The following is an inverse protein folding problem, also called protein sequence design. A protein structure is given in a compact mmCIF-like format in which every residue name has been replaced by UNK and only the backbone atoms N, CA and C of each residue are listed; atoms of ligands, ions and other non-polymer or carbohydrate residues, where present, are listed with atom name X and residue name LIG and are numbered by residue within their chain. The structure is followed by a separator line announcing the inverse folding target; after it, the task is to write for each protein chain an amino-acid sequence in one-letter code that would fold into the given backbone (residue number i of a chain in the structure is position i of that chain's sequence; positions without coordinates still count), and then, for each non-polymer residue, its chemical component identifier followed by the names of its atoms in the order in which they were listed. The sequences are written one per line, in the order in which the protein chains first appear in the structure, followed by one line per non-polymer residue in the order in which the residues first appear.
data_IF_679134350838
#
_entry.id   IF_679134350838
#
_cell.length_a   1.000
_cell.length_b   1.000
_cell.length_c   1.000
_cell.angle_alpha   90.00
_cell.angle_beta   90.00
_cell.angle_gamma   90.00
#
_symmetry.space_group_name_H-M   'P 1'
#
loop_
_entity.id
_entity.type
_entity.pdbx_description
1 polymer ?
#
# COMPACT_ATOMS: atom_id res chain seq x y z
N UNK A 1 0.77 21.39 5.65
CA UNK A 1 0.00 20.50 5.80
C UNK A 1 -0.35 20.49 7.25
N UNK A 2 -1.55 20.94 7.27
CA UNK A 2 -1.76 21.03 9.37
C UNK A 2 -1.53 19.26 10.08
N UNK A 3 -2.17 18.14 9.72
CA UNK A 3 -2.14 17.29 9.98
C UNK A 3 -0.88 16.72 10.15
N UNK A 4 0.13 17.35 9.72
CA UNK A 4 1.35 16.75 10.22
C UNK A 4 1.81 17.39 11.46
N UNK A 5 1.73 18.68 11.67
CA UNK A 5 1.93 19.16 12.74
C UNK A 5 1.04 18.37 13.90
N UNK A 6 -0.18 18.04 14.08
CA UNK A 6 -0.98 17.76 14.91
C UNK A 6 -0.16 16.10 15.11
N UNK A 7 0.28 15.39 14.25
CA UNK A 7 0.33 14.29 13.85
C UNK A 7 1.63 14.23 15.38
N UNK A 8 2.99 15.30 14.70
CA UNK A 8 4.46 15.30 15.78
C UNK A 8 4.12 15.97 17.13
N UNK A 9 3.39 16.67 17.58
CA UNK A 9 2.39 16.87 18.59
C UNK A 9 1.72 15.93 19.55
N UNK A 10 1.21 14.94 18.97
CA UNK A 10 0.67 13.73 19.64
C UNK A 10 1.53 12.53 19.72
N UNK A 11 2.25 12.44 18.71
CA UNK A 11 3.38 12.12 18.91
C UNK A 11 4.76 11.81 19.90
N UNK A 12 5.00 13.38 19.85
CA UNK A 12 5.76 13.68 21.38
C UNK A 12 5.14 13.64 22.50
N UNK A 13 3.92 13.90 22.86
CA UNK A 13 3.16 13.64 24.19
C UNK A 13 3.02 12.19 24.85
N UNK A 14 2.95 11.50 23.72
CA UNK A 14 2.98 9.72 23.38
C UNK A 14 4.75 8.87 24.12
N UNK A 15 5.52 9.98 23.17
CA UNK A 15 6.72 9.43 24.05
C UNK A 15 7.79 9.68 24.77
N UNK A 16 7.52 10.83 25.26
CA UNK A 16 7.82 11.62 26.56
C UNK A 16 7.38 10.93 28.14
N UNK A 17 6.32 10.16 27.92
CA UNK A 17 5.83 9.34 28.87
C UNK A 17 6.08 7.78 29.15
N UNK A 18 7.31 6.98 28.12
CA UNK A 18 7.38 6.03 28.53
C UNK A 18 8.69 4.98 27.86
N UNK A 19 9.20 5.64 26.57
CA UNK A 19 10.27 4.81 25.67
C UNK A 19 11.68 5.42 25.65
N UNK A 20 12.50 4.91 26.51
CA UNK A 20 13.78 4.72 26.14
C UNK A 20 14.21 3.87 25.79
N UNK A 21 15.13 4.30 24.08
CA UNK A 21 15.77 2.95 23.23
C UNK A 21 14.95 2.39 22.32
N UNK A 22 13.98 2.91 21.91
CA UNK A 22 13.05 2.65 20.66
C UNK A 22 13.16 3.68 19.59
N UNK A 23 14.27 4.43 19.43
CA UNK A 23 14.78 5.42 18.87
C UNK A 23 14.26 4.98 17.41
N UNK A 24 15.56 3.95 16.62
CA UNK A 24 15.70 3.45 15.70
C UNK A 24 14.62 2.74 14.88
N UNK A 25 13.84 2.15 16.02
CA UNK A 25 12.56 1.28 15.18
C UNK A 25 11.63 2.76 14.83
N UNK A 26 11.01 3.42 16.18
CA UNK A 26 10.07 4.79 15.37
C UNK A 26 10.54 5.00 14.31
N UNK A 27 11.81 5.73 14.35
CA UNK A 27 12.24 6.87 13.63
C UNK A 27 11.95 6.30 11.87
N UNK A 28 12.20 4.59 12.20
CA UNK A 28 12.02 3.87 10.49
C UNK A 28 11.01 3.67 10.29
N UNK A 29 9.79 3.68 11.16
CA UNK A 29 8.26 3.93 10.66
C UNK A 29 7.78 5.20 10.62
N UNK A 30 7.99 6.23 11.16
CA UNK A 30 7.91 7.56 10.62
C UNK A 30 8.51 8.45 10.20
N UNK A 31 9.64 7.47 9.34
CA UNK A 31 10.13 8.55 8.78
C UNK A 31 9.45 9.73 7.20
N UNK A 32 8.38 8.70 6.94
CA UNK A 32 7.53 9.33 5.67
C UNK A 32 6.95 10.85 6.27
N UNK A 33 6.60 10.67 7.24
CA UNK A 33 5.75 12.21 8.42
C UNK A 33 6.93 13.30 8.42
N UNK A 34 8.02 12.68 9.16
CA UNK A 34 9.43 13.31 9.20
C UNK A 34 9.39 14.18 7.93
N UNK A 35 10.21 13.39 6.98
CA UNK A 35 10.22 14.02 5.88
C UNK A 35 9.20 15.18 5.04
N UNK A 36 7.95 15.20 5.11
CA UNK A 36 7.10 15.87 4.97
C UNK A 36 7.15 16.81 5.75
N UNK A 37 7.49 17.00 6.34
CA UNK A 37 7.43 17.98 8.02
C UNK A 37 8.23 19.04 7.43
N UNK A 38 9.56 18.40 7.32
CA UNK A 38 11.08 19.56 6.85
C UNK A 38 10.10 19.61 5.43
N UNK A 39 9.68 19.11 4.51
CA UNK A 39 9.34 20.03 3.49
C UNK A 39 8.12 21.11 3.65
N UNK A 40 7.18 20.67 4.25
CA UNK A 40 5.92 21.42 4.55
C UNK A 40 6.65 22.96 5.40
N UNK A 41 7.51 22.59 6.43
CA UNK A 41 8.57 23.80 6.92
C UNK A 41 8.92 24.21 5.59
N UNK A 42 10.03 23.64 4.72
CA UNK A 42 10.48 24.57 4.17
C UNK A 42 9.47 25.32 3.10
N UNK A 43 8.53 24.85 2.43
CA UNK A 43 7.49 25.68 2.03
C UNK A 43 6.76 27.03 3.11
N UNK A 44 6.28 26.45 3.95
CA UNK A 44 6.12 27.76 5.02
C UNK A 44 7.49 28.58 5.44
N UNK A 45 8.56 28.36 5.59
CA UNK A 45 10.00 29.22 6.27
C UNK A 45 10.24 30.07 4.58
N UNK A 46 9.92 29.77 3.26
CA UNK A 46 9.85 30.40 2.41
C UNK A 46 9.10 31.44 1.28
N UNK A 47 7.79 30.67 2.30
CA UNK A 47 6.29 31.85 1.71
C UNK A 47 6.68 32.88 2.90
N UNK A 48 7.07 32.96 4.09
CA UNK A 48 7.22 33.29 5.15
C UNK A 48 8.19 34.68 5.01
N UNK A 49 9.37 34.64 5.57
CA UNK A 49 10.63 34.75 5.77
C UNK A 49 11.08 34.82 3.78
N UNK A 50 10.96 34.59 3.01
CA UNK A 50 11.95 34.53 1.90
C UNK A 50 12.67 33.58 1.73
N UNK A 51 13.06 33.13 -0.02
CA UNK A 51 14.11 32.50 -0.19
C UNK A 51 15.31 32.06 0.09
N UNK A 52 15.75 33.39 1.18
CA UNK A 52 17.22 33.47 1.65
C UNK A 52 17.24 32.24 3.06
N UNK A 53 16.00 32.30 3.34
CA UNK A 53 16.07 31.27 4.55
C UNK A 53 15.69 29.58 4.34
N UNK A 54 16.09 29.57 2.99
CA UNK A 54 15.44 28.02 2.62
C UNK A 54 16.74 26.83 3.25
N UNK A 55 15.66 25.69 3.92
CA UNK A 55 16.64 25.17 3.91
C UNK A 55 17.45 24.06 2.73
N UNK A 56 17.17 24.24 1.93
CA UNK A 56 17.79 23.47 0.39
C UNK A 56 19.00 23.74 -0.25
N UNK A 57 19.83 24.83 0.70
CA UNK A 57 21.45 25.40 0.51
C UNK A 57 21.95 24.75 1.55
N UNK A 58 21.66 24.57 2.73
CA UNK A 58 21.79 23.56 4.20
C UNK A 58 21.76 22.82 4.82
N UNK A 59 20.81 21.99 4.59
CA UNK A 59 20.31 20.12 4.51
C UNK A 59 20.20 19.40 3.30
N UNK A 60 21.66 18.60 2.99
CA UNK A 60 21.86 17.71 2.18
C UNK A 60 20.83 16.37 2.61
N UNK A 61 20.04 16.04 1.42
CA UNK A 61 19.66 14.80 1.63
C UNK A 61 20.14 13.30 2.16
N UNK A 62 19.74 12.91 3.26
CA UNK A 62 20.85 11.80 3.66
C UNK A 62 20.80 10.54 3.18
N UNK A 63 21.39 9.89 2.51
CA UNK A 63 21.23 8.39 1.73
C UNK A 63 20.75 7.26 3.17
N UNK A 64 19.85 6.75 3.02
CA UNK A 64 19.60 5.87 3.55
C UNK A 64 20.11 4.27 3.16
N UNK A 65 21.30 3.98 3.25
CA UNK A 65 22.50 2.93 2.91
C UNK A 65 21.56 1.48 2.92
N UNK A 66 20.86 1.29 4.22
CA UNK A 66 19.75 -0.11 4.40
C UNK A 66 18.63 -0.30 3.58
N UNK A 67 18.30 0.69 2.73
CA UNK A 67 17.51 0.52 1.65
C UNK A 67 17.57 0.35 0.24
N UNK A 68 19.17 -0.30 -0.11
CA UNK A 68 19.81 -0.37 -1.06
C UNK A 68 20.20 -1.96 -1.35
N UNK A 69 20.34 -2.85 -0.09
CA UNK A 69 20.31 -4.12 -0.20
C UNK A 69 19.50 -4.66 0.36
N UNK A 70 18.81 -5.96 -0.04
CA UNK A 70 17.98 -6.59 0.26
C UNK A 70 18.89 -7.37 1.50
N UNK A 71 19.53 -7.40 2.35
CA UNK A 71 20.32 -7.47 3.59
C UNK A 71 19.42 -6.39 4.44
N UNK A 72 19.85 -4.98 3.89
CA UNK A 72 19.70 -4.02 5.07
C UNK A 72 17.92 -3.61 4.93
N UNK A 73 17.27 -4.10 4.00
CA UNK A 73 15.61 -3.87 3.91
C UNK A 73 15.10 -5.14 4.43
N UNK A 74 15.58 -6.40 4.75
CA UNK A 74 15.11 -7.28 5.66
C UNK A 74 15.28 -6.53 6.95
N UNK A 75 16.13 -6.32 7.48
CA UNK A 75 17.17 -5.76 8.99
C UNK A 75 16.06 -4.72 9.53
N UNK A 76 15.91 -3.65 8.18
CA UNK A 76 14.86 -2.50 8.78
C UNK A 76 13.38 -2.86 8.51
N UNK A 77 13.09 -3.94 7.77
CA UNK A 77 11.77 -4.24 8.13
C UNK A 77 11.38 -5.51 9.79
N UNK A 78 12.70 -5.70 10.10
CA UNK A 78 12.84 -6.42 11.36
C UNK A 78 13.22 -5.82 12.59
N UNK A 79 13.26 -4.24 12.12
CA UNK A 79 13.24 -3.15 13.13
C UNK A 79 12.21 -2.84 13.23
N UNK A 80 11.17 -2.43 12.59
CA UNK A 80 9.64 -2.19 12.70
C UNK A 80 8.78 -3.11 13.15
N UNK A 81 9.18 -4.25 13.74
CA UNK A 81 8.64 -5.36 14.60
C UNK A 81 8.84 -5.09 15.80
N UNK A 82 10.56 -4.29 16.22
CA UNK A 82 10.90 -3.95 17.81
C UNK A 82 9.93 -3.04 18.12
N UNK A 83 9.03 -2.35 17.38
CA UNK A 83 8.33 -1.00 18.06
C UNK A 83 7.19 -1.74 18.97
N UNK A 84 7.53 -0.75 20.09
CA UNK A 84 6.71 -1.34 21.36
C UNK A 84 5.22 -1.14 20.95
N UNK A 85 4.13 -2.15 21.44
CA UNK A 85 2.64 -2.43 21.18
C UNK A 85 2.23 -1.06 21.28
N UNK A 86 2.10 -0.51 22.39
CA UNK A 86 1.14 1.25 22.37
C UNK A 86 1.68 1.83 21.43
N UNK A 87 2.72 2.16 20.91
CA UNK A 87 3.28 2.96 19.53
C UNK A 87 2.48 2.38 18.88
N UNK A 88 2.88 1.10 18.48
CA UNK A 88 2.20 0.37 17.49
C UNK A 88 0.64 0.52 16.98
N UNK A 89 -0.13 0.85 18.51
CA UNK A 89 -1.43 1.07 18.44
C UNK A 89 -1.80 2.18 18.23
N UNK A 90 -1.45 3.29 18.53
CA UNK A 90 -1.31 4.94 18.47
C UNK A 90 -1.33 5.33 17.07
N UNK A 91 -0.21 4.46 16.47
CA UNK A 91 -0.01 4.76 14.65
C UNK A 91 -1.04 4.85 14.16
N UNK A 92 -1.71 3.11 14.10
CA UNK A 92 -2.90 2.57 13.47
C UNK A 92 -3.73 3.13 13.81
N UNK A 93 -4.19 3.71 14.86
CA UNK A 93 -4.99 4.37 15.38
C UNK A 93 -5.38 5.64 14.99
N UNK A 94 -3.96 6.47 14.92
CA UNK A 94 -4.21 7.98 14.15
C UNK A 94 -4.37 7.86 12.78
N UNK A 95 -4.01 7.28 12.15
CA UNK A 95 -4.15 6.33 10.52
C UNK A 95 -5.24 6.38 10.39
N UNK A 96 -6.53 5.30 11.01
CA UNK A 96 -7.61 5.27 10.57
C UNK A 96 -8.95 6.05 11.15
N UNK A 97 -8.10 7.59 11.83
CA UNK A 97 -8.99 8.56 12.37
C UNK A 97 -8.37 9.64 10.82
N UNK A 98 -7.45 9.56 9.92
CA UNK A 98 -7.35 10.20 8.99
C UNK A 98 -8.21 9.88 7.75
N UNK A 99 -8.82 10.85 7.37
CA UNK A 99 -9.29 11.44 5.48
C UNK A 99 -8.47 10.31 4.42
N UNK A 100 -9.40 9.99 3.70
CA UNK A 100 -8.86 9.33 2.72
C UNK A 100 -7.94 10.71 1.77
N UNK A 101 -8.45 11.61 1.67
CA UNK A 101 -7.76 12.62 0.68
C UNK A 101 -5.88 12.70 1.89
N UNK A 102 -6.49 12.98 3.30
CA UNK A 102 -5.04 13.17 3.81
C UNK A 102 -4.39 12.37 3.97
N UNK A 103 -4.72 11.13 4.32
CA UNK A 103 -3.82 9.60 3.76
C UNK A 103 -3.39 9.54 2.96
N UNK A 104 -3.11 9.80 2.10
CA UNK A 104 -3.14 9.88 0.30
C UNK A 104 -2.13 11.10 0.13
N UNK A 105 -2.19 12.36 1.07
CA UNK A 105 -1.55 13.40 0.25
C UNK A 105 -0.06 13.49 0.54
N UNK A 106 0.85 13.77 0.00
CA UNK A 106 2.51 13.36 -0.39
C UNK A 106 3.18 14.26 0.97
N UNK A 107 2.07 15.66 1.52
CA UNK A 107 2.59 16.40 2.26
C UNK A 107 2.36 16.08 3.59
N UNK A 108 1.35 14.90 4.05
CA UNK A 108 0.94 13.86 4.92
C UNK A 108 2.50 13.08 5.43
N UNK A 109 2.64 11.94 4.19
CA UNK A 109 3.34 11.47 4.11
C UNK A 109 4.14 11.25 2.95
N UNK A 110 5.44 11.55 3.01
CA UNK A 110 5.93 11.30 2.06
C UNK A 110 6.62 9.95 1.65
N UNK A 111 6.40 9.13 0.48
CA UNK A 111 7.70 8.00 -0.19
C UNK A 111 8.43 8.63 -0.87
N UNK A 112 9.26 7.68 -0.77
CA UNK A 112 10.26 8.33 -2.02
C UNK A 112 10.50 6.27 -2.70
N UNK A 113 10.81 6.60 -3.76
CA UNK A 113 10.94 5.73 -5.04
C UNK A 113 12.48 5.39 -5.34
N UNK A 114 13.76 5.32 -5.24
CA UNK A 114 14.80 5.62 -5.99
C UNK A 114 15.17 4.65 -6.80
N UNK A 115 15.19 4.98 -8.05
CA UNK A 115 15.76 4.14 -9.39
C UNK A 115 17.08 4.87 -9.78
N UNK A 116 17.94 3.80 -9.67
CA UNK A 116 19.68 3.71 -10.08
C UNK A 116 19.33 3.37 -11.71
N UNK A 117 19.92 4.63 -12.15
CA UNK A 117 19.99 4.68 -13.50
C UNK A 117 20.98 4.47 -13.97
N UNK A 118 21.17 3.44 -15.16
CA UNK A 118 21.81 2.51 -16.05
C UNK A 118 23.08 3.41 -16.87
N UNK A 119 24.42 3.94 -16.21
CA UNK A 119 25.10 4.77 -17.10
C UNK A 119 25.09 6.58 -16.56
N UNK A 120 26.24 6.81 -16.35
CA UNK A 120 26.07 8.54 -16.26
C UNK A 120 26.78 9.08 -17.44
N UNK A 121 25.57 10.41 -17.06
CA UNK A 121 26.31 11.56 -18.26
C UNK A 121 26.85 12.56 -17.48
N UNK A 122 28.34 12.74 -18.58
CA UNK A 122 28.94 13.30 -17.76
C UNK A 122 28.07 15.12 -17.94
N UNK A 123 28.11 15.38 -16.13
CA UNK A 123 27.13 16.52 -15.74
C UNK A 123 25.93 16.64 -15.53
N UNK A 124 25.43 15.61 -15.23
CA UNK A 124 24.14 15.07 -14.60
C UNK A 124 24.34 15.17 -13.11
N UNK A 125 23.53 15.30 -12.18
CA UNK A 125 22.79 15.77 -10.85
C UNK A 125 23.21 14.38 -10.42
N UNK A 126 23.15 14.16 -9.36
CA UNK A 126 24.47 12.94 -8.81
C UNK A 126 22.64 12.07 -8.17
N UNK A 127 21.70 12.94 -8.14
CA UNK A 127 20.40 12.88 -7.69
C UNK A 127 19.41 13.94 -8.19
N UNK A 128 18.24 13.05 -8.78
CA UNK A 128 17.57 13.82 -9.64
C UNK A 128 16.05 13.77 -9.17
N UNK A 129 15.31 14.63 -8.63
CA UNK A 129 13.97 14.45 -8.44
C UNK A 129 13.00 14.86 -9.78
N UNK A 130 12.03 13.58 -9.86
CA UNK A 130 10.98 13.61 -10.89
C UNK A 130 9.81 14.06 -9.79
N UNK A 131 9.42 15.21 -9.94
CA UNK A 131 7.61 15.43 -9.59
C UNK A 131 6.82 14.31 -10.38
N UNK A 132 5.70 13.88 -9.83
CA UNK A 132 4.83 13.50 -10.10
C UNK A 132 3.55 13.79 -11.25
N UNK A 133 3.78 15.25 -10.94
CA UNK A 133 3.28 16.11 -11.76
C UNK A 133 3.52 16.33 -12.92
N UNK A 134 5.40 16.35 -13.26
CA UNK A 134 5.48 16.35 -14.14
C UNK A 134 5.75 15.34 -15.73
N UNK A 135 5.48 14.21 -14.80
CA UNK A 135 5.44 12.60 -15.63
C UNK A 135 3.72 12.64 -16.16
N UNK A 136 4.15 12.21 -17.67
CA UNK A 136 3.02 11.78 -18.91
C UNK A 136 2.30 10.70 -18.09
N UNK A 137 0.80 10.72 -18.63
CA UNK A 137 0.29 9.68 -18.15
C UNK A 137 0.60 8.21 -18.32
N UNK A 138 1.68 7.98 -19.16
CA UNK A 138 2.30 6.38 -19.64
C UNK A 138 3.83 6.20 -18.61
N UNK A 139 4.29 7.77 -18.27
CA UNK A 139 5.46 7.83 -17.18
C UNK A 139 4.69 7.73 -15.69
N UNK A 140 3.74 7.80 -15.23
CA UNK A 140 2.73 7.96 -14.70
C UNK A 140 2.33 6.33 -14.02
N UNK A 141 1.36 6.03 -15.13
CA UNK A 141 1.33 4.16 -15.04
C UNK A 141 2.75 3.57 -14.77
N UNK A 142 3.56 3.81 -15.37
CA UNK A 142 4.84 3.22 -14.95
C UNK A 142 5.49 3.40 -14.02
N UNK A 143 5.91 4.57 -13.11
CA UNK A 143 5.64 4.48 -11.65
C UNK A 143 4.96 4.05 -10.76
N UNK A 144 3.85 4.21 -10.80
CA UNK A 144 2.97 3.18 -10.31
C UNK A 144 3.28 2.01 -10.06
N UNK A 145 3.34 0.93 -11.33
CA UNK A 145 3.43 -0.10 -11.91
C UNK A 145 4.82 -0.48 -10.64
N UNK A 146 6.04 0.25 -10.42
CA UNK A 146 7.05 0.12 -9.93
C UNK A 146 7.28 0.05 -8.55
N UNK A 147 6.13 1.25 -8.62
CA UNK A 147 5.78 1.22 -6.86
C UNK A 147 5.16 0.27 -6.72
N UNK A 148 4.06 -0.85 -6.99
CA UNK A 148 3.48 -1.44 -6.95
C UNK A 148 3.55 -2.35 -6.72
N UNK A 149 4.77 -3.12 -7.80
CA UNK A 149 5.17 -4.59 -8.27
C UNK A 149 6.58 -5.03 -7.56
N UNK A 150 7.18 -3.70 -6.78
CA UNK A 150 8.42 -3.95 -6.11
C UNK A 150 8.72 -3.77 -4.97
N UNK A 151 7.39 -3.31 -4.01
CA UNK A 151 7.05 -3.35 -2.80
C UNK A 151 8.47 -1.97 -1.78
N UNK A 152 8.90 -1.14 -2.79
CA UNK A 152 9.94 -0.12 -2.24
C UNK A 152 9.22 0.49 -1.63
N UNK A 153 7.86 0.89 -1.68
CA UNK A 153 7.13 1.62 -0.83
C UNK A 153 7.15 0.56 0.30
N UNK A 154 7.44 1.15 1.68
CA UNK A 154 7.15 0.45 3.00
C UNK A 154 5.69 1.12 3.11
N UNK A 155 4.76 0.28 2.28
CA UNK A 155 2.93 0.56 2.07
C UNK A 155 2.95 -0.24 3.43
N UNK A 156 2.76 0.71 4.52
CA UNK A 156 1.74 0.06 5.48
C UNK A 156 0.95 -1.23 5.41
N UNK A 157 1.61 -1.78 6.00
CA UNK A 157 0.35 -3.13 5.72
C UNK A 157 -0.63 -2.68 6.77
N UNK A 158 -1.79 -2.38 6.12
CA UNK A 158 -3.11 -2.04 6.95
C UNK A 158 -3.41 -3.40 7.60
N UNK A 159 -2.46 -3.54 8.20
CA UNK A 159 -3.28 -4.28 9.76
C UNK A 159 -4.49 -3.17 10.17
N UNK A 160 -5.84 -3.94 9.47
CA UNK A 160 -6.93 -3.83 9.53
C UNK A 160 -6.97 -4.94 10.41
N UNK A 161 -7.74 -4.99 11.60
CA UNK A 161 -7.68 -5.46 12.81
C UNK A 161 -8.71 -6.61 11.91
N UNK A 162 -7.66 -7.69 11.82
CA UNK A 162 -8.34 -9.41 11.25
C UNK A 162 -9.22 -9.99 12.33
N UNK A 163 -10.66 -9.12 12.22
CA UNK A 163 -11.66 -10.14 12.40
C UNK A 163 -12.11 -10.90 11.18
N UNK A 164 -11.73 -12.17 10.90
CA UNK A 164 -12.18 -12.88 9.68
C UNK A 164 -13.59 -12.80 10.12
N UNK A 165 -14.46 -12.31 10.66
CA UNK A 165 -15.86 -12.25 10.62
C UNK A 165 -17.03 -12.01 9.66
N UNK A 166 -16.17 -11.21 8.67
CA UNK A 166 -16.74 -10.79 7.47
C UNK A 166 -16.16 -11.13 6.23
N UNK A 167 -15.02 -11.97 6.03
CA UNK A 167 -14.83 -13.01 5.05
C UNK A 167 -15.24 -14.34 4.75
N UNK A 168 -15.42 -14.12 3.23
CA UNK A 168 -16.00 -15.54 2.46
C UNK A 168 -14.64 -16.40 1.99
N UNK A 169 -15.46 -17.77 2.53
CA UNK A 169 -14.41 -18.99 1.48
C UNK A 169 -15.01 -18.93 0.03
N UNK A 170 -14.33 -19.40 -0.79
CA UNK A 170 -14.79 -19.66 -2.22
C UNK A 170 -16.08 -20.38 -2.67
N UNK A 171 -16.17 -21.31 -1.73
CA UNK A 171 -17.48 -22.11 -1.78
C UNK A 171 -19.01 -20.80 -1.58
N UNK A 172 -18.68 -19.84 -0.48
CA UNK A 172 -19.75 -19.11 -0.12
C UNK A 172 -19.75 -18.07 -1.08
N UNK A 173 -19.07 -17.34 -1.78
CA UNK A 173 -18.73 -16.46 -3.06
C UNK A 173 -19.53 -16.84 -3.84
N UNK A 174 -19.15 -18.65 -4.17
CA UNK A 174 -19.90 -18.92 -5.67
C UNK A 174 -21.21 -19.39 -5.22
N UNK A 175 -21.79 -19.70 -4.39
CA UNK A 175 -22.82 -19.85 -3.55
C UNK A 175 -23.70 -18.24 -4.46
N UNK A 176 -23.24 -17.38 -3.33
CA UNK A 176 -23.69 -16.27 -3.77
C UNK A 176 -23.78 -15.68 -4.85
N UNK A 177 -23.00 -15.82 -5.43
CA UNK A 177 -22.88 -15.12 -6.88
C UNK A 177 -23.83 -16.11 -8.10
N UNK A 178 -23.88 -17.65 -7.89
CA UNK A 178 -24.46 -18.18 -8.58
C UNK A 178 -25.89 -17.73 -8.23
N UNK A 179 -26.44 -17.89 -7.23
CA UNK A 179 -28.21 -16.79 -7.28
C UNK A 179 -28.03 -15.89 -7.50
N UNK A 180 -27.54 -15.21 -7.73
CA UNK A 180 -27.59 -13.42 -8.32
C UNK A 180 -27.64 -14.01 -10.02
N UNK A 181 -27.09 -14.56 -10.58
CA UNK A 181 -26.79 -14.28 -12.33
C UNK A 181 -27.31 -15.79 -12.67
N UNK A 182 -27.43 -15.90 -14.08
CA UNK A 182 -28.45 -16.89 -15.12
C UNK A 182 -27.35 -18.34 -15.25
N UNK A 183 -26.42 -17.56 -14.90
CA UNK A 183 -25.15 -18.66 -15.55
C UNK A 183 -24.60 -19.81 -14.01
N UNK A 184 -24.01 -20.85 -14.57
CA UNK A 184 -23.53 -21.61 -13.97
C UNK A 184 -22.20 -20.74 -13.17
N UNK A 185 -22.27 -20.86 -11.92
CA UNK A 185 -20.97 -20.36 -10.82
C UNK A 185 -19.70 -21.47 -10.03
N UNK A 186 -19.25 -21.91 -10.06
CA UNK A 186 -18.54 -22.84 -8.97
C UNK A 186 -17.26 -22.12 -8.54
N UNK A 187 -17.52 -22.77 -7.22
CA UNK A 187 -15.63 -22.30 -6.85
C UNK A 187 -14.22 -22.72 -7.18
N UNK A 188 -14.53 -24.14 -7.57
CA UNK A 188 -13.35 -25.01 -8.46
C UNK A 188 -13.19 -24.45 -9.71
N UNK A 189 -13.96 -23.83 -10.51
CA UNK A 189 -14.08 -23.68 -12.19
C UNK A 189 -13.83 -21.98 -12.38
N UNK A 190 -15.15 -21.28 -12.44
CA UNK A 190 -15.46 -19.99 -12.64
C UNK A 190 -14.73 -19.19 -11.93
N UNK A 191 -14.72 -19.50 -10.27
CA UNK A 191 -14.50 -18.84 -9.37
C UNK A 191 -12.61 -18.74 -9.31
N UNK A 192 -11.85 -20.12 -9.77
CA UNK A 192 -10.98 -19.83 -10.43
C UNK A 192 -10.27 -19.50 -11.63
N UNK A 193 -10.85 -19.13 -12.60
CA UNK A 193 -10.51 -18.75 -13.56
C UNK A 193 -10.86 -17.29 -13.82
N UNK A 194 -11.70 -16.53 -12.82
CA UNK A 194 -12.25 -15.03 -12.44
C UNK A 194 -10.78 -14.70 -11.60
N UNK A 195 -10.50 -15.53 -10.69
CA UNK A 195 -9.14 -14.68 -9.96
C UNK A 195 -7.41 -14.54 -10.32
N UNK A 196 -7.85 -15.61 -11.40
CA UNK A 196 -6.47 -16.12 -11.99
C UNK A 196 -6.77 -15.13 -13.45
N UNK A 197 -7.44 -14.35 -13.80
CA UNK A 197 -7.81 -13.55 -15.38
C UNK A 197 -7.33 -12.29 -14.51
N UNK A 198 -8.10 -11.74 -13.11
CA UNK A 198 -7.88 -10.99 -12.89
C UNK A 198 -6.17 -10.39 -11.79
N UNK A 199 -5.83 -10.87 -11.52
CA UNK A 199 -4.70 -11.30 -10.63
C UNK A 199 -5.03 -10.75 -9.45
N UNK A 200 -6.14 -11.86 -8.83
CA UNK A 200 -6.44 -11.09 -7.25
C UNK A 200 -5.44 -11.98 -6.21
N UNK A 201 -4.86 -12.85 -6.76
CA UNK A 201 -4.09 -13.76 -5.36
C UNK A 201 -2.87 -14.21 -6.35
N UNK A 202 -1.68 -14.58 -5.74
CA UNK A 202 -1.00 -15.35 -6.15
C UNK A 202 -1.52 -16.85 -6.79
N UNK A 203 -0.52 -17.78 -7.66
CA UNK A 203 -1.01 -19.27 -7.67
C UNK A 203 -0.23 -20.17 -6.90
N UNK A 204 -0.71 -21.04 -6.49
CA UNK A 204 -0.54 -21.69 -5.17
C UNK A 204 1.01 -21.95 -5.24
N UNK A 205 1.88 -22.44 -4.28
CA UNK A 205 3.33 -22.64 -4.04
C UNK A 205 3.75 -21.12 -4.49
N UNK A 206 3.63 -19.71 -4.29
CA UNK A 206 4.23 -18.42 -4.43
C UNK A 206 5.08 -18.30 -3.19
N UNK A 207 6.01 -17.99 -2.92
CA UNK A 207 7.07 -17.45 -1.91
C UNK A 207 6.59 -16.28 -1.60
N UNK A 208 5.11 -15.74 -1.89
CA UNK A 208 4.70 -15.02 -1.41
C UNK A 208 3.31 -14.87 -1.14
N UNK A 209 2.66 -15.95 -0.81
CA UNK A 209 0.87 -16.26 -0.77
C UNK A 209 0.33 -14.68 -0.32
N UNK A 210 0.80 -13.85 0.13
CA UNK A 210 0.24 -12.41 1.40
C UNK A 210 -0.10 -11.38 -0.33
N UNK A 211 0.49 -11.57 -1.40
CA UNK A 211 0.33 -11.06 -2.06
C UNK A 211 -0.76 -10.62 -3.09
N UNK A 212 -2.03 -10.17 -1.90
CA UNK A 212 -3.40 -10.39 -2.72
C UNK A 212 -3.97 -9.22 -2.92
N UNK A 213 -4.94 -8.80 -4.01
CA UNK A 213 -5.88 -7.53 -4.09
C UNK A 213 -6.80 -7.50 -2.76
N UNK A 214 -6.43 -7.01 -1.77
CA UNK A 214 -6.83 -7.00 -0.85
C UNK A 214 -8.48 -6.12 -0.62
N UNK A 215 -9.06 -5.62 -1.55
CA UNK A 215 -10.40 -5.49 -1.75
C UNK A 215 -11.18 -6.84 -2.51
N UNK A 216 -10.65 -7.38 -2.86
CA UNK A 216 -11.19 -8.71 -3.61
C UNK A 216 -10.99 -9.98 -2.68
N UNK A 217 -9.95 -10.08 -2.21
CA UNK A 217 -9.37 -11.23 -1.84
C UNK A 217 -7.76 -11.34 -0.68
N UNK A 218 -7.86 -11.56 0.35
CA UNK A 218 -6.90 -11.84 1.87
C UNK A 218 -6.67 -13.15 2.02
N UNK A 219 -5.14 -13.48 1.98
CA UNK A 219 -4.60 -14.43 2.26
C UNK A 219 -4.94 -14.65 3.84
N UNK A 220 -5.66 -15.66 4.44
CA UNK A 220 -5.54 -16.58 5.70
C UNK A 220 -4.26 -17.32 5.94
N UNK A 221 -3.32 -16.67 6.97
CA UNK A 221 -1.71 -17.49 7.16
C UNK A 221 -2.19 -18.37 8.66
N UNK A 222 -3.25 -19.11 9.08
CA UNK A 222 -3.72 -19.79 9.84
C UNK A 222 -3.84 -21.13 9.37
N UNK A 223 -5.13 -20.53 8.45
CA UNK A 223 -5.73 -22.16 8.07
C UNK A 223 -4.94 -21.85 6.11
N UNK A 224 -3.63 -21.00 6.38
CA UNK A 224 -3.21 -21.14 4.47
C UNK A 224 -3.95 -21.06 3.34
N UNK A 225 -5.15 -20.43 3.60
CA UNK A 225 -5.84 -20.34 2.19
C UNK A 225 -6.27 -19.22 2.11
N UNK A 226 -7.23 -18.55 0.97
CA UNK A 226 -7.84 -17.53 1.14
C UNK A 226 -9.06 -17.23 1.02
N UNK A 227 -9.38 -15.90 1.74
CA UNK A 227 -10.51 -15.51 2.23
C UNK A 227 -10.81 -14.19 0.97
N UNK A 228 -12.46 -14.13 0.51
CA UNK A 228 -12.85 -13.11 -0.17
C UNK A 228 -13.69 -12.24 0.94
N UNK A 229 -13.30 -10.99 0.05
CA UNK A 229 -14.84 -9.64 0.49
C UNK A 229 -16.10 -9.83 -0.42
N UNK A 230 -16.64 -9.05 0.25
CA UNK A 230 -18.15 -8.45 -0.03
C UNK A 230 -18.16 -7.86 -1.26
N UNK A 231 -17.26 -6.90 -1.25
CA UNK A 231 -16.93 -6.68 -2.57
C UNK A 231 -16.26 -7.48 -3.49
N UNK A 232 -15.84 -8.46 -3.52
CA UNK A 232 -15.55 -9.60 -4.70
C UNK A 232 -16.96 -10.27 -5.14
N UNK A 233 -17.94 -10.20 -4.31
CA UNK A 233 -18.99 -10.87 -5.01
C UNK A 233 -19.86 -9.82 -5.35
N UNK A 234 -20.02 -8.55 -5.11
CA UNK A 234 -21.08 -7.52 -6.06
C UNK A 234 -20.60 -7.37 -6.86
N UNK A 235 -18.92 -7.79 -6.96
CA UNK A 235 -18.20 -7.19 -8.42
C UNK A 235 -18.36 -7.95 -9.29
N UNK A 236 -18.72 -9.39 -9.06
CA UNK A 236 -18.72 -10.84 -9.82
C UNK A 236 -20.00 -10.96 -10.50
N UNK A 237 -20.87 -10.61 -9.58
CA UNK A 237 -22.64 -10.80 -9.86
C UNK A 237 -22.89 -9.53 -10.61
N UNK A 238 -22.17 -8.28 -10.78
CA UNK A 238 -22.42 -7.25 -11.85
C UNK A 238 -21.85 -6.93 -12.89
N UNK A 239 -20.55 -8.18 -12.79
CA UNK A 239 -19.94 -8.66 -13.98
C UNK A 239 -20.73 -9.14 -14.57
N UNK A 240 -20.79 -10.78 -14.36
CA UNK A 240 -21.39 -11.99 -14.44
C UNK A 240 -22.83 -12.28 -14.89
N UNK A 241 -23.57 -11.04 -14.65
CA UNK A 241 -24.86 -11.10 -15.04
C UNK A 241 -25.43 -11.46 -16.82
N UNK A 242 -24.31 -10.76 -17.42
CA UNK A 242 -24.24 -10.60 -18.81
C UNK A 242 -22.89 -11.96 -19.71
N UNK A 243 -23.75 -12.25 -20.76
CA UNK A 243 -22.46 -13.23 -21.41
C UNK A 243 -20.93 -12.48 -21.55
N UNK A 244 -21.24 -11.67 -22.42
CA UNK A 244 -20.15 -10.38 -22.26
C UNK A 244 -19.63 -10.23 -21.22
N UNK A 245 -20.05 -9.66 -20.33
CA UNK A 245 -19.61 -9.73 -18.97
C UNK A 245 -18.38 -11.30 -18.09
N UNK A 246 -19.41 -11.81 -18.35
CA UNK A 246 -18.76 -13.13 -18.07
C UNK A 246 -18.07 -13.70 -18.48
N UNK A 247 -17.31 -13.41 -19.97
CA UNK A 247 -15.99 -13.42 -20.46
C UNK A 247 -15.32 -13.23 -20.09
N UNK A 248 -15.54 -11.55 -20.14
CA UNK A 248 -14.74 -10.41 -19.66
C UNK A 248 -14.34 -10.92 -18.09
N UNK A 249 -14.71 -10.91 -17.20
CA UNK A 249 -14.50 -11.75 -15.80
C UNK A 249 -13.83 -12.55 -15.61
N UNK A 250 -14.02 -14.12 -15.98
CA UNK A 250 -13.38 -15.09 -16.06
C UNK A 250 -13.12 -15.65 -17.16
N UNK A 251 -12.99 -15.01 -18.40
CA UNK A 251 -12.51 -15.84 -19.47
C UNK A 251 -13.31 -16.85 -19.74
N UNK A 252 -14.52 -17.51 -19.40
CA UNK A 252 -14.65 -18.51 -20.16
C UNK A 252 -16.01 -18.29 -20.56
N UNK A 253 -16.34 -19.27 -21.39
CA UNK A 253 -17.41 -19.03 -21.85
C UNK A 253 -18.91 -19.47 -20.82
N UNK A 254 -19.88 -18.48 -20.65
CA UNK A 254 -21.04 -18.91 -19.63
C UNK A 254 -21.84 -20.06 -19.78
N UNK A 255 -22.38 -21.05 -19.08
CA UNK A 255 -22.94 -22.02 -19.10
C UNK A 255 -24.06 -21.35 -18.50
N UNK A 256 -25.31 -22.25 -18.94
CA UNK A 256 -26.54 -21.58 -18.35
C UNK A 256 -26.53 -22.81 -17.03
N UNK A 257 -27.77 -22.41 -15.80
CA UNK A 257 -28.10 -23.32 -15.11
C UNK A 257 -29.18 -24.39 -15.57
N UNK A 258 -29.11 -25.64 -15.26
CA UNK A 258 -29.57 -26.84 -15.53
C UNK A 258 -31.20 -26.02 -14.45
N UNK A 259 -32.48 -25.82 -14.69
CA UNK A 259 -33.71 -26.09 -14.12
C UNK A 259 -33.53 -27.20 -13.04
#
# INVERSE_FOLDING_TARGET
MRANLEFFIALRNKIEHRHTGTDDALITVVNGECHSMLLNYEDFVTAFAGRKYSLAHRLHFPVFIGGFTDQGKSDLLKLTKTLPKDLRTFLAEYDAGLSDEVSRDPRYCMRLTILLESGNRKGDLSLQFVNYKDLTADERRMAEEIAAKKRYVITKQKTRPVSNDDKLKPGKVAELVSAEIPFQFTPSYEMAAAWRKNNWRPPKGSNDPGNTRSEFCIYDSVHRDYLYTESCVKWLIKKCKTKSGFVEATGLAPRLKAD
#
